data_IF_841196405702
#
_entry.id   IF_841196405702
#
_cell.length_a   1.000
_cell.length_b   1.000
_cell.length_c   1.000
_cell.angle_alpha   90.00
_cell.angle_beta   90.00
_cell.angle_gamma   90.00
#
_symmetry.space_group_name_H-M   'P 1'
#
loop_
_entity.id
_entity.type
_entity.pdbx_description
1 polymer ?
#
# COMPACT_ATOMS: atom_id res chain seq x y z
N UNK A 1 -10.25 68.09 13.66
CA UNK A 1 -10.98 67.78 13.90
C UNK A 1 -11.60 67.85 15.40
N UNK A 2 -12.03 69.19 16.00
CA UNK A 2 -12.35 69.36 17.16
C UNK A 2 -13.19 68.09 17.93
N UNK A 3 -13.07 67.27 18.86
CA UNK A 3 -14.60 66.34 19.02
C UNK A 3 -15.19 67.03 19.83
N UNK A 4 -16.09 67.38 19.66
CA UNK A 4 -17.43 67.96 20.31
C UNK A 4 -18.20 67.46 21.12
N UNK A 5 -17.41 68.06 21.87
CA UNK A 5 -17.55 67.61 23.89
C UNK A 5 -19.29 67.54 24.42
N UNK A 6 -19.61 68.58 23.45
CA UNK A 6 -21.13 68.91 24.34
C UNK A 6 -22.19 67.83 24.91
N UNK A 7 -22.25 66.78 24.25
CA UNK A 7 -23.02 65.72 24.86
C UNK A 7 -22.89 65.51 26.21
N UNK A 8 -21.41 65.13 26.34
CA UNK A 8 -20.60 64.78 27.91
C UNK A 8 -20.81 65.63 28.98
N UNK A 9 -21.17 67.38 28.81
CA UNK A 9 -21.45 68.09 29.64
C UNK A 9 -22.93 68.52 29.75
N UNK A 10 -23.39 68.33 28.81
CA UNK A 10 -25.64 68.28 28.80
C UNK A 10 -25.75 66.86 29.86
N UNK A 11 -24.96 65.74 29.30
CA UNK A 11 -25.69 65.01 30.56
C UNK A 11 -25.18 65.05 31.54
N UNK A 12 -23.46 65.10 32.32
CA UNK A 12 -23.60 66.05 33.63
C UNK A 12 -24.03 66.74 34.78
N UNK A 13 -24.88 67.91 33.45
CA UNK A 13 -25.76 69.12 33.84
C UNK A 13 -27.09 68.23 34.17
N UNK A 14 -27.50 67.73 32.95
CA UNK A 14 -28.71 66.97 33.49
C UNK A 14 -28.82 65.99 35.15
N UNK A 15 -27.67 65.17 35.08
CA UNK A 15 -27.25 64.87 36.07
C UNK A 15 -27.70 65.16 37.41
N UNK A 16 -26.53 66.16 37.62
CA UNK A 16 -26.56 67.55 38.54
C UNK A 16 -27.65 67.56 39.22
N UNK A 17 -28.96 67.98 37.93
CA UNK A 17 -30.32 68.58 38.21
C UNK A 17 -30.78 67.73 39.18
N UNK A 18 -31.06 66.31 38.61
CA UNK A 18 -32.03 65.57 38.93
C UNK A 18 -31.27 65.04 40.13
N UNK A 19 -29.45 65.29 40.77
CA UNK A 19 -29.13 64.65 42.17
C UNK A 19 -30.29 66.29 43.08
N UNK A 20 -30.26 67.23 42.65
CA UNK A 20 -30.46 67.82 43.27
C UNK A 20 -31.94 68.17 43.31
N UNK A 21 -32.96 67.89 42.69
CA UNK A 21 -34.00 67.75 42.62
C UNK A 21 -34.70 66.42 43.61
N UNK A 22 -33.70 65.43 43.95
CA UNK A 22 -33.93 64.51 44.55
C UNK A 22 -33.51 64.82 45.81
N UNK A 23 -33.06 65.85 46.25
CA UNK A 23 -32.64 66.05 47.36
C UNK A 23 -33.55 67.19 48.38
N UNK A 24 -34.13 67.71 47.34
CA UNK A 24 -35.54 68.65 47.55
C UNK A 24 -36.65 67.60 47.95
N UNK A 25 -36.60 67.11 47.57
CA UNK A 25 -38.36 65.59 47.49
C UNK A 25 -38.10 64.72 48.90
N UNK A 26 -36.67 64.42 49.28
CA UNK A 26 -36.64 63.32 50.22
C UNK A 26 -37.02 63.85 51.72
N UNK A 27 -37.25 64.94 51.94
CA UNK A 27 -38.03 65.68 53.34
C UNK A 27 -39.84 64.77 52.87
N UNK A 28 -40.05 65.18 51.99
CA UNK A 28 -41.93 65.06 51.53
C UNK A 28 -41.95 63.63 51.50
N UNK A 29 -41.10 63.00 51.07
CA UNK A 29 -41.74 61.58 50.90
C UNK A 29 -40.90 60.87 52.25
N UNK A 30 -40.20 61.46 53.26
CA UNK A 30 -39.86 61.10 54.81
C UNK A 30 -40.93 61.24 55.80
N UNK A 31 -41.26 62.08 55.20
CA UNK A 31 -42.90 63.05 55.92
C UNK A 31 -44.09 62.10 55.77
N UNK A 32 -43.82 61.42 54.76
CA UNK A 32 -45.45 60.71 54.14
C UNK A 32 -45.06 58.81 54.86
N UNK A 33 -43.96 58.23 54.25
CA UNK A 33 -43.49 57.39 54.36
C UNK A 33 -43.52 56.63 55.83
N UNK A 34 -43.07 57.71 56.83
CA UNK A 34 -42.09 57.57 57.80
C UNK A 34 -42.96 58.86 59.05
N UNK A 35 -44.16 59.40 58.87
CA UNK A 35 -44.88 60.16 59.69
C UNK A 35 -43.99 60.52 61.23
N UNK A 36 -44.55 59.18 62.11
CA UNK A 36 -44.34 59.33 63.08
C UNK A 36 -42.68 58.96 63.77
N UNK A 37 -42.11 59.21 63.20
CA UNK A 37 -40.34 58.53 63.39
C UNK A 37 -39.01 59.50 63.54
N UNK A 38 -38.77 60.15 64.31
CA UNK A 38 -38.02 61.10 64.10
C UNK A 38 -36.32 60.19 64.06
N UNK A 39 -36.44 59.42 63.29
CA UNK A 39 -35.18 59.14 62.49
C UNK A 39 -35.93 58.79 60.93
N UNK A 40 -36.64 59.28 60.67
CA UNK A 40 -37.69 58.98 58.95
C UNK A 40 -36.54 58.92 57.95
N UNK A 41 -35.96 60.64 57.84
CA UNK A 41 -34.92 60.73 56.91
C UNK A 41 -34.32 59.34 56.50
N UNK A 42 -33.10 58.80 57.64
CA UNK A 42 -32.29 57.62 57.85
C UNK A 42 -33.20 56.57 57.13
N UNK A 43 -34.03 55.99 57.30
CA UNK A 43 -35.40 55.28 56.92
C UNK A 43 -35.32 55.14 55.42
N UNK A 44 -35.86 56.07 54.84
CA UNK A 44 -36.08 56.27 53.65
C UNK A 44 -34.66 56.42 53.02
N UNK A 45 -33.43 57.23 53.58
CA UNK A 45 -32.35 57.14 52.86
C UNK A 45 -31.91 55.46 52.54
N UNK A 46 -31.76 54.67 53.51
CA UNK A 46 -31.75 53.81 54.18
C UNK A 46 -32.41 52.57 53.20
N UNK A 47 -34.05 52.43 52.51
CA UNK A 47 -34.95 52.23 51.68
C UNK A 47 -34.05 52.65 50.18
N UNK A 48 -33.76 53.72 49.67
CA UNK A 48 -33.37 54.26 48.83
C UNK A 48 -32.38 53.88 48.13
N UNK A 49 -31.06 53.51 48.91
CA UNK A 49 -30.29 52.60 49.01
C UNK A 49 -30.40 51.41 48.65
N UNK A 50 -31.08 51.05 49.48
CA UNK A 50 -31.58 49.13 49.12
C UNK A 50 -31.85 48.58 47.67
N UNK A 51 -33.13 49.85 47.33
CA UNK A 51 -33.46 50.14 45.83
C UNK A 51 -32.48 49.96 45.40
N UNK A 52 -31.51 50.90 45.10
CA UNK A 52 -30.41 51.40 44.15
C UNK A 52 -29.47 49.90 44.06
N UNK A 53 -28.80 49.19 45.40
CA UNK A 53 -28.24 48.11 45.46
C UNK A 53 -28.97 47.24 44.59
N UNK A 54 -29.98 46.99 44.96
CA UNK A 54 -30.82 45.89 44.41
C UNK A 54 -30.98 45.73 43.14
N UNK A 55 -31.27 46.98 42.49
CA UNK A 55 -31.28 47.14 41.10
C UNK A 55 -30.03 46.95 39.89
N UNK A 56 -29.23 47.51 41.17
CA UNK A 56 -27.61 47.71 40.41
C UNK A 56 -27.20 45.92 40.30
N UNK A 57 -27.40 44.96 41.40
CA UNK A 57 -27.57 43.86 41.36
C UNK A 57 -28.15 42.95 40.05
N UNK A 58 -29.37 43.24 40.03
CA UNK A 58 -30.25 42.94 38.78
C UNK A 58 -29.33 43.24 37.94
N UNK A 59 -28.93 44.80 37.37
CA UNK A 59 -28.57 45.26 36.08
C UNK A 59 -27.03 44.24 36.21
N UNK A 60 -26.13 44.14 36.84
CA UNK A 60 -24.66 43.57 36.90
C UNK A 60 -25.70 41.81 36.20
N UNK A 61 -26.34 41.46 36.77
CA UNK A 61 -26.66 39.64 36.57
C UNK A 61 -27.16 39.57 35.28
N UNK A 62 -28.05 40.78 34.32
CA UNK A 62 -28.42 40.77 33.19
C UNK A 62 -27.73 41.20 32.53
N UNK A 63 -26.15 42.06 33.02
CA UNK A 63 -24.96 42.32 32.04
C UNK A 63 -24.33 41.20 32.16
N UNK A 64 -23.93 40.16 33.01
CA UNK A 64 -23.41 39.04 33.18
C UNK A 64 -24.01 37.71 31.93
N UNK A 65 -25.30 37.81 31.99
CA UNK A 65 -26.12 36.69 31.30
C UNK A 65 -26.05 37.32 30.10
N UNK A 66 -25.76 38.54 30.02
CA UNK A 66 -25.94 38.59 28.45
C UNK A 66 -24.36 38.31 27.61
N UNK A 67 -23.07 38.42 28.66
CA UNK A 67 -22.37 38.58 28.04
C UNK A 67 -21.55 36.59 28.34
N UNK A 68 -22.36 36.28 28.83
CA UNK A 68 -22.61 34.48 29.09
C UNK A 68 -23.39 34.20 28.01
N UNK A 69 -24.38 34.71 27.48
CA UNK A 69 -24.68 34.12 26.21
C UNK A 69 -24.17 35.02 24.85
N UNK A 70 -23.25 35.14 24.91
CA UNK A 70 -22.48 35.92 24.08
C UNK A 70 -21.14 35.18 24.07
N UNK A 71 -20.81 34.98 24.68
CA UNK A 71 -19.40 33.96 24.94
C UNK A 71 -20.06 32.45 24.54
N UNK A 72 -21.19 32.15 24.84
CA UNK A 72 -21.47 30.89 24.03
C UNK A 72 -21.58 30.43 22.72
N UNK A 73 -22.89 31.54 21.84
CA UNK A 73 -22.45 31.70 20.62
C UNK A 73 -20.79 31.87 19.93
N UNK A 74 -20.15 33.00 20.50
CA UNK A 74 -18.67 33.05 20.47
C UNK A 74 -18.21 31.65 20.24
N UNK A 75 -18.21 30.62 20.99
CA UNK A 75 -17.88 29.37 21.12
C UNK A 75 -18.14 28.42 20.17
N UNK A 76 -19.37 28.90 19.72
CA UNK A 76 -20.29 27.64 18.92
C UNK A 76 -19.60 28.02 17.56
N UNK A 77 -19.69 29.79 17.19
CA UNK A 77 -18.95 29.98 15.91
C UNK A 77 -17.20 29.92 15.80
N UNK A 78 -16.98 29.51 16.72
CA UNK A 78 -15.51 29.51 16.74
C UNK A 78 -15.18 27.79 16.77
N UNK A 79 -16.16 26.96 17.00
CA UNK A 79 -16.26 25.47 16.48
C UNK A 79 -16.27 25.14 15.02
N UNK A 80 -17.53 26.30 14.80
CA UNK A 80 -17.42 25.38 12.94
C UNK A 80 -16.97 26.44 12.07
N UNK A 81 -15.52 27.41 12.91
CA UNK A 81 -14.49 28.29 11.84
C UNK A 81 -13.35 26.92 12.30
N UNK A 82 -13.35 26.25 13.08
CA UNK A 82 -12.56 25.00 13.07
C UNK A 82 -12.76 24.22 12.77
N UNK A 83 -13.65 23.79 12.32
CA UNK A 83 -14.02 22.34 12.01
C UNK A 83 -13.86 22.97 9.77
N UNK A 84 -14.72 23.86 9.49
CA UNK A 84 -14.06 24.26 8.46
C UNK A 84 -12.61 24.39 8.28
N UNK A 85 -11.26 25.02 9.05
CA UNK A 85 -10.59 24.54 8.99
C UNK A 85 -9.79 23.20 8.83
N UNK A 86 -9.97 22.70 9.23
CA UNK A 86 -9.85 21.23 9.91
C UNK A 86 -9.70 20.35 8.15
N UNK A 87 -11.36 20.54 7.64
CA UNK A 87 -11.43 20.34 5.90
C UNK A 87 -10.66 21.04 5.19
N UNK A 88 -10.56 22.08 5.22
CA UNK A 88 -9.58 22.83 4.52
C UNK A 88 -8.42 22.50 4.36
N UNK A 89 -7.70 22.14 5.44
CA UNK A 89 -6.32 21.16 6.08
C UNK A 89 -6.17 20.48 5.16
N UNK A 90 -7.54 19.23 5.21
CA UNK A 90 -7.27 17.46 5.06
C UNK A 90 -7.29 17.81 3.19
N UNK A 91 -8.36 18.26 2.64
CA UNK A 91 -8.33 18.94 0.91
C UNK A 91 -6.59 19.27 0.42
N UNK A 92 -6.27 20.23 1.16
CA UNK A 92 -4.70 20.97 1.00
C UNK A 92 -3.85 19.52 1.27
N UNK A 93 -3.80 19.12 1.97
CA UNK A 93 -3.03 17.50 2.60
C UNK A 93 -3.08 16.50 1.30
N UNK A 94 -4.14 16.12 0.38
CA UNK A 94 -5.21 15.52 -0.35
C UNK A 94 -4.20 15.99 -1.79
N UNK A 95 -4.42 17.61 -1.97
CA UNK A 95 -4.31 17.67 -3.00
C UNK A 95 -2.58 17.66 -2.91
N UNK A 96 -1.39 17.89 -2.09
CA UNK A 96 -0.52 18.16 -2.31
C UNK A 96 0.13 16.43 -2.71
N UNK A 97 -0.27 15.60 -2.31
CA UNK A 97 0.16 13.96 -2.29
C UNK A 97 -0.34 14.08 -3.93
N UNK A 98 -1.61 14.44 -4.72
CA UNK A 98 -1.71 14.46 -6.07
C UNK A 98 -0.92 15.12 -6.72
N UNK A 99 -0.15 16.46 -6.30
CA UNK A 99 0.59 16.66 -7.09
C UNK A 99 2.00 16.14 -6.99
N UNK A 100 2.66 15.69 -5.95
CA UNK A 100 3.51 14.57 -5.77
C UNK A 100 3.35 13.76 -6.68
N UNK A 101 2.37 12.96 -6.69
CA UNK A 101 2.10 12.11 -7.29
C UNK A 101 1.94 11.72 -8.74
N UNK A 102 1.52 12.98 -9.27
CA UNK A 102 1.46 13.39 -10.63
C UNK A 102 3.27 13.73 -11.63
N UNK A 103 4.07 14.77 -10.51
CA UNK A 103 5.07 14.95 -10.50
C UNK A 103 5.87 13.70 -10.45
N UNK A 104 6.07 12.66 -10.32
CA UNK A 104 6.60 11.50 -9.85
C UNK A 104 6.41 10.67 -11.36
N UNK A 105 4.89 10.51 -11.80
CA UNK A 105 4.53 9.88 -12.77
C UNK A 105 5.44 10.89 -13.77
N UNK A 106 5.22 12.23 -13.84
CA UNK A 106 5.83 12.59 -15.05
C UNK A 106 7.20 12.57 -15.26
N UNK A 107 8.04 12.52 -13.89
CA UNK A 107 9.71 11.94 -14.37
C UNK A 107 9.66 10.50 -14.29
N UNK A 108 8.89 9.79 -14.65
CA UNK A 108 8.95 8.24 -15.27
C UNK A 108 9.45 8.73 -16.79
N UNK A 109 8.68 9.80 -17.18
CA UNK A 109 8.98 9.73 -18.48
C UNK A 109 10.30 10.19 -19.17
N UNK A 110 11.43 11.00 -17.99
CA UNK A 110 12.23 11.79 -18.25
C UNK A 110 13.44 10.73 -19.12
N UNK A 111 14.38 10.94 -19.70
CA UNK A 111 15.38 9.90 -20.32
C UNK A 111 16.63 10.21 -19.69
N UNK A 112 16.43 10.94 -18.17
CA UNK A 112 17.62 10.85 -17.47
C UNK A 112 17.77 9.62 -16.62
N UNK A 113 18.35 8.74 -16.26
CA UNK A 113 18.24 7.55 -15.47
C UNK A 113 17.85 8.27 -13.71
N UNK A 114 18.48 9.33 -13.27
CA UNK A 114 18.71 10.17 -11.68
C UNK A 114 17.53 10.80 -11.78
N UNK A 115 16.67 11.22 -12.61
CA UNK A 115 15.06 11.48 -12.74
C UNK A 115 14.01 10.43 -12.78
N UNK A 116 14.16 9.75 -13.45
CA UNK A 116 13.12 8.15 -13.09
C UNK A 116 13.25 7.67 -11.93
N UNK A 117 14.40 7.20 -11.18
CA UNK A 117 14.73 6.92 -9.90
C UNK A 117 14.37 7.42 -8.85
N UNK A 118 14.22 9.07 -8.86
CA UNK A 118 13.82 9.75 -7.94
C UNK A 118 12.28 9.54 -8.27
N UNK A 119 11.48 9.43 -9.31
CA UNK A 119 9.99 9.27 -9.39
C UNK A 119 9.62 7.79 -8.71
N UNK A 120 10.46 6.91 -9.35
CA UNK A 120 9.80 5.74 -8.35
C UNK A 120 10.10 5.48 -7.09
N UNK A 121 11.16 6.16 -6.66
CA UNK A 121 11.14 6.46 -5.21
C UNK A 121 10.05 7.15 -4.44
N UNK A 122 9.41 8.18 -5.30
CA UNK A 122 8.34 8.79 -4.96
C UNK A 122 7.12 8.50 -5.02
N UNK A 123 6.97 7.86 -6.05
CA UNK A 123 5.51 6.87 -5.66
C UNK A 123 5.71 5.90 -4.60
N UNK A 124 6.66 4.97 -4.67
CA UNK A 124 7.41 3.74 -3.27
C UNK A 124 6.85 4.47 -2.18
N UNK A 125 7.37 6.15 -1.86
CA UNK A 125 6.82 6.52 -0.41
C UNK A 125 5.38 7.04 -0.46
N UNK A 126 5.15 8.05 -1.62
CA UNK A 126 3.56 7.69 -1.81
C UNK A 126 2.80 6.45 -1.05
N UNK A 127 2.99 5.16 -2.06
CA UNK A 127 2.54 3.96 -1.54
C UNK A 127 2.58 3.61 -0.45
N UNK A 128 3.27 4.53 0.52
CA UNK A 128 3.34 3.96 1.82
C UNK A 128 3.25 4.86 3.05
N UNK A 129 2.53 5.59 2.27
CA UNK A 129 2.19 7.18 3.27
C UNK A 129 0.57 6.84 3.24
N UNK A 130 0.12 6.48 2.20
CA UNK A 130 -1.47 6.47 1.69
C UNK A 130 -1.80 4.84 0.92
N UNK A 131 -1.63 3.79 1.85
CA UNK A 131 -1.74 2.39 1.25
C UNK A 131 -3.25 2.22 0.36
N UNK A 132 -4.03 2.81 1.30
CA UNK A 132 -5.34 2.23 0.58
C UNK A 132 -5.73 2.88 -0.64
N UNK A 133 -5.19 3.89 -1.04
CA UNK A 133 -5.21 4.87 -2.28
C UNK A 133 -4.27 4.69 -3.37
N UNK A 134 -2.95 4.52 -2.91
CA UNK A 134 -1.67 4.42 -4.33
C UNK A 134 -1.59 3.22 -4.22
N UNK A 135 -1.52 2.19 -2.83
CA UNK A 135 -0.41 1.14 -3.64
C UNK A 135 -0.70 0.04 -4.81
N UNK A 136 -1.69 -0.15 -4.94
CA UNK A 136 -2.61 -0.81 -6.31
C UNK A 136 -2.41 0.25 -7.09
N UNK A 137 -2.42 1.41 -7.53
CA UNK A 137 -2.34 2.69 -8.50
C UNK A 137 -0.50 2.59 -8.94
N UNK A 138 0.01 2.49 -7.98
CA UNK A 138 1.68 2.50 -7.82
C UNK A 138 2.02 1.23 -8.95
N UNK A 139 1.64 0.23 -8.01
CA UNK A 139 2.25 -1.21 -8.23
C UNK A 139 1.88 -1.61 -9.79
N UNK A 140 1.20 -1.16 -10.30
CA UNK A 140 0.98 -1.46 -12.19
C UNK A 140 0.73 -0.39 -12.44
N UNK A 141 1.63 1.26 -12.17
CA UNK A 141 2.61 1.44 -12.99
C UNK A 141 3.57 1.46 -13.45
N UNK A 142 4.30 0.90 -11.97
CA UNK A 142 5.77 0.39 -11.63
C UNK A 142 6.07 -1.14 -12.94
N UNK A 143 5.43 -1.64 -12.78
CA UNK A 143 4.85 -3.17 -13.33
C UNK A 143 4.61 -2.67 -14.64
N UNK A 144 3.77 -2.00 -15.26
CA UNK A 144 3.89 -1.34 -16.70
C UNK A 144 4.83 -0.99 -17.20
N UNK A 145 5.29 0.07 -16.32
CA UNK A 145 6.60 0.93 -16.75
C UNK A 145 7.79 -0.24 -16.91
N UNK A 146 8.00 -1.43 -16.54
CA UNK A 146 9.10 -2.67 -16.67
C UNK A 146 8.88 -3.21 -18.10
N UNK A 147 7.40 -3.61 -18.05
CA UNK A 147 6.89 -3.66 -19.55
C UNK A 147 7.13 -2.98 -20.68
N UNK A 148 7.04 -1.85 -20.67
CA UNK A 148 7.30 -0.51 -21.54
C UNK A 148 8.83 -0.73 -21.83
N UNK A 149 9.54 -0.13 -20.94
CA UNK A 149 10.97 -0.43 -20.91
C UNK A 149 11.47 -1.43 -21.23
N UNK A 150 11.19 -2.39 -20.65
CA UNK A 150 11.80 -3.42 -20.93
C UNK A 150 11.05 -4.74 -21.73
N UNK A 151 10.59 -5.02 -22.63
CA UNK A 151 10.10 -5.83 -23.79
C UNK A 151 11.01 -6.00 -24.45
N UNK A 152 10.25 -7.25 -25.15
CA UNK A 152 11.38 -8.47 -25.85
C UNK A 152 11.73 -7.95 -27.05
N UNK A 153 10.73 -6.73 -27.66
CA UNK A 153 11.29 -5.95 -29.00
C UNK A 153 12.40 -4.78 -28.37
N UNK A 154 13.18 -4.98 -27.63
CA UNK A 154 14.30 -3.85 -27.07
C UNK A 154 15.52 -4.92 -27.10
N UNK A 155 17.07 -4.51 -27.85
CA UNK A 155 17.74 -4.83 -27.80
C UNK A 155 18.56 -5.12 -26.43
N UNK A 156 19.18 -5.64 -25.42
CA UNK A 156 19.56 -6.23 -24.31
C UNK A 156 20.52 -5.04 -23.70
N UNK A 157 21.00 -4.35 -24.95
CA UNK A 157 22.15 -2.90 -24.72
C UNK A 157 21.32 -1.77 -24.30
N UNK A 158 20.23 -1.63 -24.62
CA UNK A 158 19.07 0.06 -24.74
C UNK A 158 18.01 -0.65 -23.42
N UNK A 159 18.13 -1.90 -22.67
CA UNK A 159 17.05 -1.94 -21.31
C UNK A 159 18.21 -1.62 -20.30
N UNK A 160 17.49 -0.63 -19.33
CA UNK A 160 17.82 0.14 -18.00
C UNK A 160 17.71 -0.83 -16.81
N UNK A 161 18.64 -1.95 -16.16
CA UNK A 161 18.87 -2.91 -16.03
C UNK A 161 18.84 -1.56 -14.20
N UNK A 162 19.68 -0.60 -14.08
CA UNK A 162 19.03 -0.17 -12.83
C UNK A 162 18.10 -0.03 -12.40
N UNK A 163 17.48 0.89 -13.40
CA UNK A 163 16.14 1.22 -13.54
C UNK A 163 14.82 0.23 -12.96
N UNK A 164 15.44 -0.96 -13.60
CA UNK A 164 14.69 -2.58 -13.83
C UNK A 164 14.15 -3.19 -11.95
N UNK A 165 16.42 -3.04 -11.61
CA UNK A 165 16.42 -3.78 -10.65
C UNK A 165 15.78 -2.60 -9.40
N UNK A 166 15.33 -1.32 -9.59
CA UNK A 166 15.04 -0.66 -8.51
C UNK A 166 13.34 -0.74 -8.28
N UNK A 167 12.76 -0.60 -9.65
CA UNK A 167 11.80 -1.35 -9.60
C UNK A 167 11.17 -2.86 -8.29
N UNK A 168 11.93 -3.46 -8.86
CA UNK A 168 12.15 -5.00 -8.48
C UNK A 168 12.27 -4.71 -7.27
N UNK A 169 13.05 -4.39 -6.14
CA UNK A 169 12.94 -3.96 -5.12
C UNK A 169 12.65 -3.64 -4.40
N UNK A 170 11.90 -2.29 -4.28
CA UNK A 170 10.66 -1.76 -3.89
C UNK A 170 9.11 -2.74 -4.06
N UNK A 171 9.37 -2.84 -5.24
CA UNK A 171 7.81 -4.11 -5.09
C UNK A 171 8.19 -5.60 -4.86
N UNK A 172 9.12 -5.79 -4.89
CA UNK A 172 9.21 -7.66 -4.21
C UNK A 172 10.22 -7.93 -3.57
N UNK A 173 11.23 -6.85 -2.77
CA UNK A 173 12.73 -7.41 -2.24
C UNK A 173 12.51 -6.82 -0.98
N UNK A 174 10.82 -7.26 0.08
CA UNK A 174 11.06 -6.68 1.41
C UNK A 174 9.93 -7.47 1.84
N UNK A 175 9.87 -8.50 2.71
CA UNK A 175 8.74 -8.88 3.43
C UNK A 175 8.75 -8.76 5.55
N UNK A 176 9.85 -7.71 5.93
CA UNK A 176 10.26 -7.82 6.62
C UNK A 176 9.52 -6.45 8.14
N UNK A 177 9.24 -5.76 6.78
CA UNK A 177 8.48 -4.42 7.18
C UNK A 177 6.80 -4.84 6.91
N UNK A 178 6.20 -4.93 8.94
CA UNK A 178 4.89 -4.57 8.98
C UNK A 178 4.06 -3.80 7.96
N UNK A 179 3.27 -3.97 7.67
CA UNK A 179 2.32 -2.87 6.55
C UNK A 179 2.74 -2.87 5.28
N UNK A 180 3.32 -3.77 4.33
CA UNK A 180 4.02 -3.69 3.35
C UNK A 180 3.25 -3.69 2.17
N UNK A 181 2.65 -2.44 1.43
CA UNK A 181 1.46 -2.15 0.89
C UNK A 181 1.18 -2.91 -0.41
N UNK A 182 2.49 -3.78 -1.10
CA UNK A 182 2.05 -5.14 -2.15
C UNK A 182 1.86 -6.10 -1.84
N UNK A 183 1.97 -6.86 -0.38
CA UNK A 183 1.96 -7.80 -0.02
C UNK A 183 0.62 -8.90 -0.53
N UNK A 184 -0.40 -8.19 -1.00
CA UNK A 184 -1.56 -8.83 -1.90
C UNK A 184 -2.00 -8.69 -3.09
N UNK A 185 -0.74 -8.01 -3.75
CA UNK A 185 -0.80 -7.54 -5.16
C UNK A 185 -0.50 -8.88 -6.16
N UNK A 186 -0.60 -8.95 -7.32
CA UNK A 186 -0.44 -9.60 -8.43
C UNK A 186 0.22 -9.01 -9.66
N UNK A 187 1.29 -9.58 -9.79
CA UNK A 187 2.40 -8.91 -10.74
C UNK A 187 2.11 -9.20 -11.46
N UNK A 188 2.04 -8.53 -12.82
CA UNK A 188 1.81 -8.64 -14.15
C UNK A 188 2.82 -8.18 -14.89
N UNK A 189 4.36 -9.20 -14.96
CA UNK A 189 5.33 -8.86 -15.96
C UNK A 189 5.47 -9.50 -17.22
N UNK A 190 4.52 -9.58 -17.61
CA UNK A 190 4.65 -10.93 -18.96
C UNK A 190 5.03 -10.04 -20.16
N UNK A 191 5.85 -10.58 -20.98
CA UNK A 191 6.23 -9.93 -22.32
C UNK A 191 7.74 -9.40 -22.01
N UNK A 192 8.09 -9.09 -20.50
CA UNK A 192 9.16 -8.19 -20.21
C UNK A 192 10.09 -9.00 -20.45
N UNK A 193 11.58 -8.39 -20.46
CA UNK A 193 13.11 -8.80 -20.73
C UNK A 193 13.87 -8.35 -19.62
N UNK A 194 13.58 -9.50 -18.42
CA UNK A 194 13.97 -9.13 -17.13
C UNK A 194 15.34 -9.60 -16.97
N UNK A 195 16.62 -10.23 -17.96
CA UNK A 195 17.95 -10.73 -18.16
C UNK A 195 19.05 -9.68 -17.55
N UNK A 196 19.58 -10.40 -16.55
CA UNK A 196 20.41 -9.52 -16.01
C UNK A 196 19.83 -8.64 -14.77
N UNK A 197 18.26 -8.62 -14.28
CA UNK A 197 17.55 -8.56 -13.35
C UNK A 197 18.09 -9.72 -11.77
N UNK A 198 18.40 -9.05 -10.67
CA UNK A 198 18.38 -9.83 -9.56
C UNK A 198 17.32 -10.01 -9.17
N UNK A 199 16.81 -11.35 -9.17
CA UNK A 199 15.61 -11.93 -8.40
C UNK A 199 15.78 -12.76 -7.48
N UNK A 200 16.94 -12.63 -7.06
CA UNK A 200 17.15 -13.63 -5.69
C UNK A 200 16.55 -12.92 -4.38
N UNK A 201 15.96 -13.69 -3.61
CA UNK A 201 14.98 -13.15 -2.30
C UNK A 201 13.83 -12.22 -2.41
N UNK A 202 13.18 -12.33 -3.78
CA UNK A 202 12.11 -11.66 -4.06
C UNK A 202 11.04 -12.04 -3.88
N UNK A 203 9.92 -11.83 -3.49
CA UNK A 203 7.96 -12.36 -3.30
C UNK A 203 7.56 -12.24 -4.46
N UNK A 204 7.39 -13.20 -5.59
CA UNK A 204 6.41 -13.10 -7.01
C UNK A 204 5.39 -14.10 -7.01
N UNK A 205 4.68 -13.84 -5.92
CA UNK A 205 4.00 -14.98 -6.02
C UNK A 205 2.48 -14.70 -6.51
N UNK A 206 1.83 -14.98 -7.39
CA UNK A 206 0.84 -14.91 -8.06
C UNK A 206 1.26 -14.15 -9.30
N UNK A 207 2.25 -14.02 -9.63
CA UNK A 207 2.75 -13.13 -10.57
C UNK A 207 2.30 -14.30 -12.08
N UNK A 208 2.10 -13.00 -13.05
CA UNK A 208 1.85 -13.23 -14.70
C UNK A 208 3.49 -13.56 -15.51
N UNK A 209 4.14 -14.20 -15.79
CA UNK A 209 5.65 -14.07 -15.83
C UNK A 209 5.69 -14.77 -17.40
N UNK A 210 4.57 -15.18 -18.37
CA UNK A 210 4.18 -15.28 -19.54
C UNK A 210 5.12 -14.85 -20.26
N UNK A 211 5.84 -15.03 -21.59
CA UNK A 211 6.18 -14.54 -22.46
C UNK A 211 7.73 -13.83 -21.95
N UNK A 212 8.07 -13.85 -20.41
CA UNK A 212 9.04 -13.47 -20.21
C UNK A 212 10.60 -13.94 -20.54
N UNK A 213 11.58 -12.78 -20.84
CA UNK A 213 12.76 -13.51 -20.76
C UNK A 213 13.60 -13.36 -19.36
N UNK A 214 13.79 -14.42 -18.79
CA UNK A 214 14.47 -14.52 -16.92
C UNK A 214 15.31 -14.35 -16.72
N UNK A 215 16.13 -13.79 -16.06
CA UNK A 215 17.25 -14.19 -15.30
C UNK A 215 18.14 -15.20 -14.55
N UNK A 216 19.06 -15.45 -13.82
CA UNK A 216 19.55 -16.48 -13.04
C UNK A 216 18.24 -15.84 -11.72
N UNK A 217 17.74 -17.53 -10.98
CA UNK A 217 16.25 -16.80 -10.50
C UNK A 217 16.82 -17.45 -9.11
N UNK A 218 18.56 -18.03 -8.83
CA UNK A 218 18.62 -18.66 -7.97
C UNK A 218 18.40 -18.60 -6.40
N UNK A 219 17.84 -19.39 -5.23
CA UNK A 219 17.36 -19.17 -4.01
C UNK A 219 15.96 -18.83 -3.99
N UNK A 220 15.31 -18.83 -4.74
CA UNK A 220 13.78 -18.17 -4.36
C UNK A 220 12.98 -19.38 -4.27
N UNK A 221 11.74 -18.70 -4.04
CA UNK A 221 10.51 -19.65 -3.62
C UNK A 221 9.16 -19.05 -4.03
N UNK A 222 8.73 -19.91 -5.57
CA UNK A 222 7.19 -19.15 -6.31
C UNK A 222 6.04 -19.90 -5.63
N UNK A 223 5.18 -19.46 -5.26
CA UNK A 223 3.68 -19.89 -5.17
C UNK A 223 2.99 -19.48 -5.84
N UNK A 224 2.06 -20.20 -6.36
CA UNK A 224 0.86 -19.81 -7.68
C UNK A 224 1.48 -19.30 -8.51
N UNK A 225 2.34 -19.11 -9.20
CA UNK A 225 2.83 -18.04 -9.77
C UNK A 225 3.07 -18.77 -11.84
N UNK A 226 2.43 -17.82 -12.43
CA UNK A 226 1.96 -18.85 -13.51
C UNK A 226 3.60 -18.03 -14.87
N UNK A 227 4.04 -19.58 -15.66
CA UNK A 227 5.38 -19.00 -15.97
C UNK A 227 4.65 -19.72 -17.53
N UNK A 228 3.73 -19.80 -17.81
CA UNK A 228 3.59 -20.40 -19.23
C UNK A 228 4.17 -19.14 -20.41
N UNK A 229 4.58 -20.60 -21.52
CA UNK A 229 4.81 -19.54 -22.41
C UNK A 229 6.69 -19.11 -22.28
N UNK A 230 6.91 -18.81 -21.26
CA UNK A 230 8.23 -17.83 -20.86
C UNK A 230 9.46 -19.07 -20.93
N UNK A 231 10.65 -18.28 -21.46
CA UNK A 231 11.64 -18.41 -21.45
C UNK A 231 12.74 -18.53 -20.42
N UNK A 232 13.16 -20.03 -20.18
CA UNK A 232 14.37 -19.82 -19.06
C UNK A 232 15.38 -20.18 -20.62
N UNK A 233 16.33 -19.68 -21.18
CA UNK A 233 17.46 -20.28 -21.55
C UNK A 233 18.81 -20.07 -21.13
N UNK A 234 19.65 -21.02 -20.68
CA UNK A 234 20.56 -20.99 -20.29
C UNK A 234 20.40 -20.10 -18.37
N UNK A 235 19.62 -20.98 -18.11
CA UNK A 235 19.23 -20.23 -16.42
C UNK A 235 19.93 -21.23 -15.73
N UNK A 236 19.91 -20.20 -14.52
CA UNK A 236 20.69 -21.06 -13.53
C UNK A 236 19.55 -21.34 -12.50
N UNK A 237 19.04 -22.23 -12.00
CA UNK A 237 17.99 -22.46 -11.18
C UNK A 237 18.05 -23.55 -9.93
N UNK A 238 19.02 -23.05 -9.26
CA UNK A 238 19.70 -23.38 -8.14
C UNK A 238 19.09 -23.51 -6.64
N UNK A 239 18.48 -24.21 -5.94
CA UNK A 239 17.81 -24.06 -5.01
C UNK A 239 16.61 -23.33 -4.46
N UNK A 240 15.80 -23.65 -5.72
CA UNK A 240 14.46 -23.26 -5.80
C UNK A 240 13.54 -23.74 -5.41
N UNK A 241 12.20 -23.34 -4.98
CA UNK A 241 11.02 -24.17 -4.63
C UNK A 241 9.65 -23.30 -5.54
N UNK A 242 9.15 -24.20 -6.12
CA UNK A 242 7.93 -23.96 -6.84
C UNK A 242 6.98 -25.03 -5.94
N UNK A 243 5.91 -24.23 -5.89
CA UNK A 243 4.38 -24.77 -5.41
C UNK A 243 3.12 -24.36 -5.99
N UNK A 244 2.86 -25.32 -6.69
CA UNK A 244 1.33 -23.99 -6.95
C UNK A 244 1.49 -23.88 -8.91
N UNK A 245 2.36 -23.88 -8.78
CA UNK A 245 2.72 -22.96 -10.15
C UNK A 245 2.44 -23.73 -11.41
N UNK A 246 1.96 -22.60 -12.75
CA UNK A 246 2.00 -23.14 -13.94
C UNK A 246 2.93 -23.20 -14.70
N UNK A 247 3.05 -24.33 -15.80
CA UNK A 247 4.37 -24.67 -17.02
C UNK A 247 3.93 -24.56 -17.98
N UNK A 248 2.81 -24.02 -18.64
CA UNK A 248 2.32 -24.67 -19.66
C UNK A 248 3.37 -23.59 -21.09
N UNK A 249 3.55 -24.73 -22.20
CA UNK A 249 4.29 -24.21 -23.14
C UNK A 249 5.70 -23.59 -22.72
N UNK A 250 6.20 -23.56 -21.98
CA UNK A 250 7.53 -23.04 -21.02
C UNK A 250 8.68 -23.62 -21.74
N UNK A 251 9.71 -23.00 -21.89
CA UNK A 251 11.48 -23.25 -22.67
C UNK A 251 12.51 -23.66 -21.31
N UNK A 252 13.45 -24.40 -21.16
CA UNK A 252 13.59 -24.35 -20.20
C UNK A 252 15.46 -24.83 -20.97
N UNK A 253 15.99 -24.49 -22.24
CA UNK A 253 16.88 -24.44 -22.74
C UNK A 253 17.98 -24.38 -21.74
N UNK A 254 18.68 -25.24 -22.55
CA UNK A 254 20.70 -25.42 -21.80
C UNK A 254 20.48 -24.63 -20.38
N UNK A 255 19.26 -25.04 -19.47
CA UNK A 255 19.43 -24.64 -18.21
C UNK A 255 19.84 -25.58 -17.27
N UNK A 256 20.52 -25.32 -15.83
CA UNK A 256 20.65 -25.63 -15.02
C UNK A 256 19.73 -25.75 -13.39
N UNK A 257 19.37 -27.12 -13.61
CA UNK A 257 18.60 -27.30 -12.35
C UNK A 257 19.56 -28.19 -10.77
N UNK A 258 19.32 -27.37 -9.86
CA UNK A 258 20.16 -28.22 -8.61
C UNK A 258 19.37 -28.02 -7.28
N UNK A 259 19.25 -29.30 -6.43
CA UNK A 259 18.22 -29.13 -5.21
C UNK A 259 17.02 -28.31 -5.61
N UNK A 260 16.12 -28.57 -6.32
CA UNK A 260 14.50 -27.98 -6.85
C UNK A 260 13.79 -28.73 -6.03
N UNK A 261 13.05 -27.93 -5.70
CA UNK A 261 11.18 -28.37 -5.26
C UNK A 261 10.58 -28.00 -5.92
N UNK A 262 9.42 -28.86 -7.15
CA UNK A 262 8.81 -28.95 -7.80
C UNK A 262 7.47 -29.16 -6.88
N UNK A 263 6.24 -29.02 -6.21
CA UNK A 263 5.27 -29.24 -5.82
C UNK A 263 3.92 -29.15 -6.41
N UNK A 264 3.42 -30.29 -6.61
CA UNK A 264 1.58 -29.63 -6.97
C UNK A 264 1.37 -28.40 -8.44
N UNK A 265 2.24 -29.15 -9.06
CA UNK A 265 2.73 -28.65 -10.61
C UNK A 265 1.67 -29.25 -11.40
N UNK A 266 1.44 -28.33 -12.32
CA UNK A 266 0.94 -28.81 -13.77
C UNK A 266 1.48 -28.46 -15.12
N UNK A 267 2.13 -29.25 -15.87
CA UNK A 267 3.14 -28.89 -16.96
C UNK A 267 2.84 -29.35 -18.15
N UNK A 268 2.90 -28.54 -19.22
CA UNK A 268 2.71 -29.16 -20.51
C UNK A 268 4.30 -28.48 -21.40
N UNK A 269 5.68 -28.59 -20.61
CA UNK A 269 6.46 -27.63 -21.49
C UNK A 269 7.36 -28.58 -22.13
N UNK A 270 8.59 -28.23 -23.14
CA UNK A 270 9.42 -28.40 -23.76
C UNK A 270 10.92 -28.73 -22.95
N UNK A 271 11.38 -29.64 -22.69
CA UNK A 271 12.69 -29.65 -22.06
C UNK A 271 13.72 -30.19 -23.06
N UNK A 272 14.63 -29.23 -23.92
CA UNK A 272 15.88 -29.78 -24.45
C UNK A 272 16.92 -29.48 -24.08
N UNK A 273 17.56 -30.53 -23.61
CA UNK A 273 19.00 -30.88 -23.44
C UNK A 273 19.44 -30.21 -21.62
N UNK A 274 18.30 -29.78 -20.88
CA UNK A 274 18.78 -29.80 -19.59
C UNK A 274 19.46 -30.34 -18.89
N UNK A 275 20.41 -30.10 -17.85
CA UNK A 275 21.26 -31.20 -16.89
C UNK A 275 20.20 -30.42 -15.65
N UNK A 276 19.31 -31.84 -15.02
CA UNK A 276 19.04 -31.98 -13.69
C UNK A 276 19.80 -32.92 -12.47
N UNK A 277 20.33 -31.83 -11.40
CA UNK A 277 21.01 -32.79 -10.63
C UNK A 277 20.41 -32.53 -9.17
N UNK A 278 20.07 -33.79 -8.32
CA UNK A 278 19.79 -33.79 -6.99
C UNK A 278 18.35 -32.77 -7.09
N UNK A 279 17.34 -33.13 -7.44
CA UNK A 279 16.08 -32.33 -7.33
C UNK A 279 14.89 -32.93 -7.18
N UNK A 280 13.88 -32.96 -6.39
CA UNK A 280 12.83 -33.31 -5.72
C UNK A 280 11.70 -33.05 -6.82
N UNK A 281 10.74 -33.85 -7.35
CA UNK A 281 9.49 -33.81 -7.79
C UNK A 281 8.28 -34.23 -7.20
N UNK A 282 7.15 -33.99 -6.09
CA UNK A 282 6.08 -34.14 -5.49
C UNK A 282 4.93 -33.45 -6.02
N UNK A 283 3.94 -35.04 -6.35
CA UNK A 283 2.43 -34.28 -6.44
C UNK A 283 2.55 -33.53 -8.28
N UNK A 284 3.47 -34.18 -8.98
CA UNK A 284 3.57 -33.26 -10.64
C UNK A 284 2.97 -33.82 -11.46
N UNK A 285 2.09 -33.17 -12.35
CA UNK A 285 1.85 -33.70 -13.65
C UNK A 285 2.08 -33.15 -14.50
N UNK A 286 3.10 -33.75 -15.43
CA UNK A 286 3.19 -33.98 -16.45
C UNK A 286 2.52 -34.64 -17.47
N UNK A 287 2.18 -33.43 -18.39
CA UNK A 287 0.46 -33.42 -19.64
C UNK A 287 1.48 -33.13 -21.13
N UNK A 288 1.69 -34.11 -21.81
CA UNK A 288 1.94 -33.50 -22.95
C UNK A 288 3.33 -33.10 -22.81
N UNK A 289 4.65 -33.39 -21.73
CA UNK A 289 5.74 -33.06 -21.61
C UNK A 289 6.48 -33.59 -23.19
N UNK A 290 7.33 -32.71 -23.58
CA UNK A 290 8.74 -32.97 -24.45
C UNK A 290 9.84 -33.07 -23.48
N UNK A 291 10.50 -34.37 -23.42
CA UNK A 291 11.88 -34.58 -23.40
C UNK A 291 12.53 -34.72 -24.30
N UNK A 292 13.96 -34.28 -24.62
CA UNK A 292 14.69 -34.42 -25.40
C UNK A 292 16.23 -34.26 -25.03
N UNK A 293 17.04 -35.19 -24.99
CA UNK A 293 18.19 -35.36 -24.91
C UNK A 293 18.47 -34.89 -23.40
N UNK A 294 17.73 -35.28 -22.57
CA UNK A 294 17.76 -34.77 -21.05
C UNK A 294 18.66 -35.23 -19.86
N UNK A 295 18.92 -34.94 -19.01
CA UNK A 295 19.71 -35.76 -18.20
C UNK A 295 19.21 -35.55 -16.96
N UNK A 296 18.54 -36.33 -15.90
CA UNK A 296 18.31 -36.18 -14.57
C UNK A 296 19.27 -37.30 -13.80
N UNK A 297 20.36 -36.08 -12.96
CA UNK A 297 20.78 -37.35 -12.05
C UNK A 297 20.59 -37.12 -10.44
N UNK A 298 20.32 -38.31 -10.09
CA UNK A 298 19.99 -38.44 -7.98
C UNK A 298 19.04 -37.40 -8.04
N UNK A 299 17.96 -37.60 -8.79
CA UNK A 299 16.70 -36.92 -8.84
C UNK A 299 15.65 -37.63 -8.05
N UNK A 300 14.60 -37.26 -6.91
CA UNK A 300 13.64 -38.06 -6.62
C UNK A 300 12.32 -37.32 -7.33
N UNK A 301 11.77 -38.49 -7.64
CA UNK A 301 10.25 -38.18 -8.36
C UNK A 301 8.86 -38.83 -7.19
N UNK A 302 8.32 -38.60 -6.87
CA UNK A 302 6.65 -39.02 -5.83
C UNK A 302 5.67 -38.42 -6.15
N UNK A 303 4.80 -39.53 -6.50
CA UNK A 303 2.90 -39.43 -6.55
C UNK A 303 2.98 -38.67 -8.25
N UNK A 304 4.06 -38.61 -9.08
CA UNK A 304 4.38 -38.04 -10.07
C UNK A 304 3.65 -38.36 -11.38
N UNK A 305 2.45 -38.08 -12.17
CA UNK A 305 2.11 -38.88 -13.30
C UNK A 305 2.48 -38.15 -14.94
N UNK A 306 3.09 -38.96 -15.40
CA UNK A 306 3.62 -38.37 -17.09
C UNK A 306 2.45 -38.84 -17.90
N UNK A 307 1.49 -38.17 -18.37
CA UNK A 307 0.39 -38.58 -19.14
C UNK A 307 0.71 -38.18 -20.96
N UNK A 308 0.64 -39.05 -22.05
CA UNK A 308 1.44 -38.23 -23.54
C UNK A 308 2.52 -37.85 -23.31
N UNK A 309 3.55 -37.94 -22.24
CA UNK A 309 4.71 -37.43 -22.77
C UNK A 309 5.31 -37.83 -23.79
N UNK A 310 6.68 -37.44 -24.59
CA UNK A 310 7.57 -37.78 -25.03
C UNK A 310 8.82 -37.68 -24.99
N UNK A 311 9.68 -38.88 -24.51
CA UNK A 311 11.07 -39.32 -23.82
C UNK A 311 11.85 -39.46 -24.77
N UNK A 312 12.27 -38.73 -25.45
CA UNK A 312 13.60 -39.30 -26.46
C UNK A 312 14.83 -38.73 -25.79
N UNK A 313 16.26 -39.74 -25.80
CA UNK A 313 17.14 -39.62 -25.97
C UNK A 313 17.41 -38.75 -24.55
N UNK A 314 16.76 -39.60 -23.28
CA UNK A 314 16.91 -38.37 -21.81
C UNK A 314 17.37 -39.93 -20.85
N UNK A 315 17.77 -39.08 -20.12
CA UNK A 315 18.55 -40.52 -19.11
C UNK A 315 18.48 -40.01 -17.57
N UNK A 316 17.58 -40.67 -16.72
CA UNK A 316 17.31 -40.83 -15.39
C UNK A 316 18.76 -41.89 -14.46
N UNK A 317 19.85 -41.38 -14.29
CA UNK A 317 20.55 -41.82 -13.57
C UNK A 317 20.66 -41.85 -12.30
N UNK A 318 20.62 -42.69 -11.28
CA UNK A 318 20.77 -42.85 -9.50
C UNK A 318 19.62 -42.17 -9.21
N UNK A 319 18.60 -41.96 -10.28
CA UNK A 319 17.30 -41.04 -9.55
C UNK A 319 16.13 -42.43 -8.86
N UNK A 320 15.55 -41.94 -8.01
CA UNK A 320 14.19 -42.87 -7.37
C UNK A 320 12.63 -41.91 -8.06
N UNK A 321 12.04 -43.02 -8.18
CA UNK A 321 10.72 -43.41 -8.19
C UNK A 321 10.22 -43.95 -7.18
N UNK A 322 8.56 -43.07 -6.91
CA UNK A 322 7.60 -43.52 -5.76
C UNK A 322 6.06 -42.90 -6.30
N UNK A 323 5.50 -44.23 -6.64
CA UNK A 323 4.52 -43.82 -6.79
C UNK A 323 4.29 -43.18 -8.24
N UNK A 324 4.94 -43.49 -9.47
CA UNK A 324 4.88 -42.30 -10.72
C UNK A 324 4.18 -43.74 -11.41
N UNK A 325 3.26 -42.57 -12.42
CA UNK A 325 2.45 -43.21 -13.29
C UNK A 325 2.56 -42.61 -14.46
N UNK A 326 2.90 -43.77 -15.68
CA UNK A 326 3.18 -43.65 -17.29
C UNK A 326 1.74 -43.87 -17.86
N UNK A 327 1.64 -42.65 -18.80
CA UNK A 327 0.43 -43.08 -19.82
C UNK A 327 1.04 -43.12 -21.22
N UNK A 328 2.19 -43.20 -21.34
CA UNK A 328 2.54 -43.20 -22.54
C UNK A 328 3.12 -44.59 -23.50
N UNK A 329 3.09 -44.57 -24.92
CA UNK A 329 3.97 -45.05 -25.83
C UNK A 329 5.23 -44.19 -25.68
N UNK A 330 6.30 -45.10 -24.88
CA UNK A 330 7.54 -45.18 -24.54
C UNK A 330 8.45 -45.21 -26.11
N UNK A 331 8.32 -44.67 -27.35
CA UNK A 331 8.87 -44.80 -28.51
C UNK A 331 10.03 -43.73 -28.30
N UNK A 332 10.98 -44.17 -27.81
CA UNK A 332 12.11 -43.84 -27.37
C UNK A 332 13.33 -44.26 -26.34
N UNK A 333 14.12 -44.62 -26.44
CA UNK A 333 15.50 -45.08 -25.52
C UNK A 333 15.11 -44.37 -24.26
N UNK A 334 14.52 -44.67 -23.18
CA UNK A 334 14.44 -44.51 -21.65
C UNK A 334 15.44 -45.24 -21.32
N UNK A 335 16.65 -44.90 -20.64
CA UNK A 335 17.28 -45.39 -20.02
C UNK A 335 17.61 -45.15 -18.73
N UNK A 336 17.22 -46.15 -18.00
CA UNK A 336 16.85 -45.82 -16.63
C UNK A 336 18.45 -46.72 -16.03
N UNK A 337 19.23 -46.16 -15.39
CA UNK A 337 20.40 -46.56 -14.53
C UNK A 337 20.42 -46.50 -13.16
N UNK A 338 20.51 -47.77 -12.69
CA UNK A 338 21.10 -47.56 -11.02
C UNK A 338 19.92 -46.89 -10.21
N UNK A 339 18.89 -47.14 -10.77
CA UNK A 339 17.84 -46.77 -10.00
C UNK A 339 17.43 -47.57 -8.08
N UNK A 340 17.08 -47.16 -7.05
CA UNK A 340 16.01 -47.76 -6.32
C UNK A 340 14.86 -47.50 -6.27
N UNK A 341 14.36 -48.72 -6.35
CA UNK A 341 13.02 -49.13 -6.61
C UNK A 341 11.93 -49.49 -5.21
N UNK A 342 11.14 -48.58 -5.15
CA UNK A 342 10.09 -48.60 -4.71
C UNK A 342 8.48 -48.53 -5.41
N UNK A 343 7.75 -49.88 -6.17
CA UNK A 343 6.75 -50.17 -6.50
C UNK A 343 7.10 -49.47 -8.20
N UNK A 344 7.56 -50.42 -8.95
CA UNK A 344 7.33 -50.31 -10.59
C UNK A 344 5.89 -51.70 -10.99
N UNK A 345 4.64 -51.53 -10.86
CA UNK A 345 3.53 -52.15 -10.59
C UNK A 345 2.68 -51.71 -11.73
N UNK A 346 3.05 -50.85 -13.00
CA UNK A 346 2.83 -50.19 -13.98
C UNK A 346 3.22 -50.31 -15.16
N UNK A 347 4.70 -50.58 -15.13
CA UNK A 347 5.61 -50.66 -16.61
C UNK A 347 5.66 -51.80 -17.57
N UNK A 348 5.22 -52.85 -17.02
CA UNK A 348 4.97 -53.87 -17.56
C UNK A 348 3.58 -54.54 -18.00
N UNK A 349 3.28 -54.50 -19.08
CA UNK A 349 2.05 -55.81 -19.21
C UNK A 349 2.17 -56.97 -18.95
#
# INVERSE_FOLDING_TARGET
MKRNDYPLIISLVVILLILIFSFICIEQIALWAYPKDNARNGKVLQLILNVLGGTAVLYGLYVAFRRARAMERGVEIQGEALEKQSEQIELTRKSQIDERFKNAVEHLGSDKEPIILGGIAELHQIALENHEMYAEVVFNILCSYIRSTSNMKKEPKDINRTINQTIINYLFQNHEVDNYPYSNLSPDLSYSNLNGTNLENVNISNANLSFCFLPSINASTFTKSNFSSSNFLSVDLSNIKFYECEFFETYFNISYFQNIEFINIKCSTSLFSPIILNSEFKNVEFRGIELYNSNFFACYFEECTFSRANILKSFFIGSGFKNVKFDTNLFGSLILERQAFQMLSSLIP
#
